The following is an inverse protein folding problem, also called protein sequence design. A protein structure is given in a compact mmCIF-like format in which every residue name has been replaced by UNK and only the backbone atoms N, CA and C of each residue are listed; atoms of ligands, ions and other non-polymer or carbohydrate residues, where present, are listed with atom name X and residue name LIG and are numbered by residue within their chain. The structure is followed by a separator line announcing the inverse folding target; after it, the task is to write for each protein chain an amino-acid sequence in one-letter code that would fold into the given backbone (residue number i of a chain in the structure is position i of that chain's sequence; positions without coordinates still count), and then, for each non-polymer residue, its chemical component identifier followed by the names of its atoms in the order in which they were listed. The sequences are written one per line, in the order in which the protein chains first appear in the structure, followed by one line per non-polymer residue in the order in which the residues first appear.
data_IF_705567366368
#
_entry.id   IF_705567366368
#
_cell.length_a   1.000
_cell.length_b   1.000
_cell.length_c   1.000
_cell.angle_alpha   90.00
_cell.angle_beta   90.00
_cell.angle_gamma   90.00
#
_symmetry.space_group_name_H-M   'P 1'
#
loop_
_entity.id
_entity.type
_entity.pdbx_description
1 polymer ?
#
# COMPACT_ATOMS: atom_id res chain seq x y z
N UNK A 1 17.34 30.70 -30.20
CA UNK A 1 17.26 29.16 -30.96
C UNK A 1 16.22 28.54 -30.16
N UNK A 2 15.35 27.88 -30.90
CA UNK A 2 13.97 27.05 -30.55
C UNK A 2 14.10 25.34 -30.28
N UNK A 3 15.92 24.70 -30.09
CA UNK A 3 16.10 23.46 -30.50
C UNK A 3 16.35 23.26 -28.99
N UNK A 4 16.16 23.52 -27.94
CA UNK A 4 16.12 23.33 -26.45
C UNK A 4 17.19 23.48 -25.89
N UNK A 5 18.04 23.66 -26.82
CA UNK A 5 19.48 23.99 -26.15
C UNK A 5 19.76 25.30 -25.37
N UNK A 6 20.41 25.65 -24.17
CA UNK A 6 20.75 26.98 -23.43
C UNK A 6 22.08 27.11 -23.94
N UNK A 7 22.72 28.18 -24.65
CA UNK A 7 23.90 28.81 -25.13
C UNK A 7 24.70 28.91 -23.79
N UNK A 8 26.08 28.38 -23.53
CA UNK A 8 26.72 27.97 -22.13
C UNK A 8 27.15 29.55 -21.75
N UNK A 9 27.31 30.65 -23.21
CA UNK A 9 27.93 31.80 -22.49
C UNK A 9 26.77 32.81 -22.22
N UNK A 10 25.38 32.23 -22.23
CA UNK A 10 24.26 33.04 -21.68
C UNK A 10 24.03 32.48 -20.23
N UNK A 11 24.40 31.58 -19.23
CA UNK A 11 24.92 31.46 -18.28
C UNK A 11 25.93 32.28 -17.69
N UNK A 12 27.06 31.97 -18.01
CA UNK A 12 28.36 33.30 -17.33
C UNK A 12 27.67 34.71 -17.97
N UNK A 13 27.12 35.34 -18.64
CA UNK A 13 26.23 36.52 -19.23
C UNK A 13 25.44 36.85 -17.70
N UNK A 14 24.99 35.74 -17.38
CA UNK A 14 23.33 36.23 -16.50
C UNK A 14 24.11 35.91 -15.22
N UNK A 15 25.12 35.29 -14.82
CA UNK A 15 25.67 35.24 -13.46
C UNK A 15 27.03 36.50 -13.40
N UNK A 16 27.21 37.17 -14.19
CA UNK A 16 28.02 38.82 -14.42
C UNK A 16 26.40 39.66 -14.20
N UNK A 17 25.38 39.49 -14.77
CA UNK A 17 24.45 40.33 -14.41
C UNK A 17 23.91 39.87 -12.81
N UNK A 18 24.03 39.03 -12.27
CA UNK A 18 23.53 38.75 -11.12
C UNK A 18 21.95 37.73 -10.94
N UNK A 19 22.33 37.37 -12.18
CA UNK A 19 21.18 36.59 -11.99
C UNK A 19 21.12 35.00 -12.87
N UNK A 20 22.07 34.43 -11.99
CA UNK A 20 22.51 33.23 -11.98
C UNK A 20 21.58 32.01 -12.71
N UNK A 21 21.31 31.01 -13.52
CA UNK A 21 20.21 30.45 -13.81
C UNK A 21 20.24 29.23 -12.93
N UNK A 22 21.60 28.57 -12.87
CA UNK A 22 21.69 27.51 -12.29
C UNK A 22 21.78 27.45 -10.88
N UNK A 23 21.11 27.03 -9.49
CA UNK A 23 21.35 27.12 -8.54
C UNK A 23 23.01 26.98 -8.07
N UNK A 24 23.36 27.45 -6.73
CA UNK A 24 24.73 27.35 -6.08
C UNK A 24 25.07 26.10 -5.55
N UNK A 25 25.80 25.94 -4.71
CA UNK A 25 26.32 24.76 -3.86
C UNK A 25 25.07 25.13 -2.85
N UNK A 26 24.87 26.59 -2.30
CA UNK A 26 24.26 26.91 -0.92
C UNK A 26 22.55 26.65 -1.23
N UNK A 27 22.07 26.74 -2.57
CA UNK A 27 20.70 27.35 -3.00
C UNK A 27 20.20 25.49 -3.36
N UNK A 28 21.02 24.43 -2.96
CA UNK A 28 20.57 23.12 -3.02
C UNK A 28 20.07 22.27 -1.55
N UNK A 29 19.35 22.18 -0.64
CA UNK A 29 19.11 21.28 0.35
C UNK A 29 18.43 20.20 0.07
N UNK A 30 19.39 18.35 0.00
CA UNK A 30 18.59 17.85 -0.03
C UNK A 30 18.58 17.01 1.40
N UNK A 31 16.74 16.76 1.23
CA UNK A 31 16.34 15.74 2.46
C UNK A 31 15.69 14.71 2.16
N UNK A 32 15.72 13.10 2.30
CA UNK A 32 15.76 12.33 2.19
C UNK A 32 15.28 11.13 3.55
N UNK A 33 14.11 10.58 3.35
CA UNK A 33 13.39 10.14 4.34
C UNK A 33 14.03 8.34 4.47
N UNK A 34 14.89 8.22 3.61
CA UNK A 34 15.52 6.55 3.57
C UNK A 34 16.27 6.19 4.46
N UNK A 35 16.75 7.22 6.26
CA UNK A 35 17.33 7.00 7.15
C UNK A 35 19.01 6.99 6.45
N UNK A 36 19.38 7.25 5.78
CA UNK A 36 20.77 7.31 5.50
C UNK A 36 21.82 8.54 5.95
N UNK A 37 22.41 8.50 6.79
CA UNK A 37 23.27 9.97 6.88
C UNK A 37 24.30 10.28 6.26
N UNK A 38 24.33 9.85 4.92
CA UNK A 38 25.49 10.45 3.47
C UNK A 38 24.86 12.02 3.38
N UNK A 39 25.58 12.60 3.26
CA UNK A 39 25.05 14.17 2.55
C UNK A 39 24.81 13.62 0.97
N UNK A 40 24.51 13.06 0.41
CA UNK A 40 23.80 12.09 -0.86
C UNK A 40 23.52 11.00 -0.87
N UNK A 41 22.68 10.24 0.09
CA UNK A 41 21.90 9.10 -0.66
C UNK A 41 21.84 8.85 -2.14
N UNK A 42 22.17 7.20 -2.34
CA UNK A 42 21.67 7.38 -3.87
C UNK A 42 20.61 7.89 -4.15
N UNK A 43 19.39 7.65 -3.42
CA UNK A 43 17.96 8.09 -3.70
C UNK A 43 17.60 9.54 -4.36
N UNK A 44 18.86 10.29 -3.16
CA UNK A 44 19.12 11.68 -3.51
C UNK A 44 19.52 12.25 -5.23
N UNK A 45 20.85 11.44 -4.57
CA UNK A 45 21.23 11.33 -6.70
C UNK A 45 20.64 11.03 -7.84
N UNK A 46 19.68 10.04 -7.73
CA UNK A 46 18.80 9.26 -8.13
C UNK A 46 17.58 10.59 -8.70
N UNK A 47 17.07 11.31 -7.53
CA UNK A 47 16.59 12.48 -7.56
C UNK A 47 16.74 13.58 -8.68
N UNK A 48 18.21 14.08 -8.33
CA UNK A 48 19.02 14.92 -8.86
C UNK A 48 19.16 14.96 -10.23
N UNK A 49 19.49 13.32 -10.84
CA UNK A 49 19.77 13.16 -11.79
C UNK A 49 18.88 13.12 -12.54
N UNK A 50 17.77 12.61 -12.11
CA UNK A 50 16.34 12.74 -12.63
C UNK A 50 15.92 14.27 -13.04
N UNK A 51 16.10 15.38 -12.21
CA UNK A 51 16.08 16.53 -12.19
C UNK A 51 16.87 17.15 -12.89
N UNK A 52 18.21 16.69 -13.18
CA UNK A 52 18.99 17.26 -14.59
C UNK A 52 18.88 17.16 -15.85
N UNK A 53 18.36 15.36 -16.01
CA UNK A 53 17.68 15.02 -17.33
C UNK A 53 16.49 15.70 -17.70
N UNK A 54 15.36 16.35 -16.81
CA UNK A 54 14.24 17.07 -17.39
C UNK A 54 14.80 18.61 -17.38
N UNK A 55 16.03 19.16 -16.90
CA UNK A 55 16.11 20.57 -17.50
C UNK A 55 16.60 20.54 -18.98
N UNK A 56 17.59 18.77 -19.06
CA UNK A 56 18.31 19.46 -20.17
C UNK A 56 17.15 18.73 -21.65
N UNK A 57 15.99 18.60 -21.16
CA UNK A 57 14.55 18.51 -22.20
C UNK A 57 14.16 19.50 -22.37
N UNK A 58 14.16 20.39 -20.99
CA UNK A 58 13.26 21.44 -21.27
C UNK A 58 14.23 22.87 -20.37
N UNK A 59 14.87 23.04 -20.95
CA UNK A 59 15.58 24.45 -19.35
C UNK A 59 14.47 25.62 -19.41
N UNK A 60 13.39 25.95 -19.61
CA UNK A 60 12.83 26.74 -19.32
C UNK A 60 11.71 26.33 -18.33
N UNK A 61 11.94 25.26 -17.89
CA UNK A 61 11.75 24.66 -16.25
C UNK A 61 12.66 25.44 -14.99
N UNK A 62 14.16 25.92 -15.58
CA UNK A 62 14.43 26.55 -14.80
C UNK A 62 14.22 27.65 -14.13
N UNK A 63 13.55 28.54 -15.38
CA UNK A 63 13.45 29.76 -14.69
C UNK A 63 12.07 29.31 -13.90
N UNK A 64 11.03 28.32 -14.57
CA UNK A 64 9.90 28.12 -13.52
C UNK A 64 10.05 27.74 -12.16
N UNK A 65 10.95 27.06 -12.31
CA UNK A 65 11.35 26.67 -10.51
C UNK A 65 11.94 27.76 -9.65
N UNK A 66 12.41 29.06 -10.06
CA UNK A 66 12.70 30.39 -9.57
C UNK A 66 11.68 31.46 -9.52
N UNK A 67 10.25 30.81 -10.09
CA UNK A 67 8.62 31.37 -9.85
C UNK A 67 8.59 32.03 -10.83
N UNK A 68 9.33 32.17 -12.03
CA UNK A 68 8.94 32.83 -13.03
C UNK A 68 7.86 32.11 -13.88
N UNK A 69 7.10 32.71 -14.89
CA UNK A 69 6.36 32.78 -15.46
C UNK A 69 6.30 32.30 -17.09
N UNK A 70 6.32 30.82 -17.46
CA UNK A 70 6.85 30.58 -19.03
C UNK A 70 6.79 31.18 -20.02
N UNK A 71 4.69 31.63 -19.82
CA UNK A 71 4.96 32.47 -20.79
C UNK A 71 4.98 33.84 -20.96
N UNK A 72 5.39 34.62 -20.16
CA UNK A 72 6.25 35.78 -19.40
C UNK A 72 7.67 35.80 -20.39
N UNK A 73 8.59 34.44 -20.47
CA UNK A 73 9.82 34.45 -20.76
C UNK A 73 9.91 33.97 -22.07
N UNK A 74 8.60 32.98 -22.60
CA UNK A 74 8.71 32.91 -23.83
C UNK A 74 8.31 34.00 -24.84
N UNK A 75 7.45 34.98 -24.58
CA UNK A 75 6.72 36.34 -24.64
C UNK A 75 8.09 37.48 -24.71
N UNK A 76 8.62 37.31 -23.78
CA UNK A 76 10.34 38.06 -23.81
C UNK A 76 11.14 37.78 -25.26
N UNK A 77 11.35 36.05 -25.39
CA UNK A 77 11.62 35.68 -26.58
C UNK A 77 11.65 36.15 -27.35
N UNK A 78 12.27 37.27 -28.02
CA UNK A 78 12.68 37.72 -29.16
C UNK A 78 13.25 36.78 -30.42
N UNK A 79 12.12 36.36 -31.70
CA UNK A 79 13.23 35.59 -32.32
C UNK A 79 13.86 36.38 -32.90
N UNK A 80 15.17 36.62 -32.53
CA UNK A 80 16.55 37.41 -32.97
C UNK A 80 16.31 36.88 -34.96
N UNK A 81 15.44 38.13 -35.41
CA UNK A 81 14.96 38.53 -36.59
C UNK A 81 14.40 39.33 -36.19
N UNK A 82 15.07 40.83 -36.18
CA UNK A 82 14.42 41.82 -36.05
C UNK A 82 14.11 42.36 -34.88
N UNK A 83 14.34 43.80 -34.62
CA UNK A 83 14.22 44.71 -33.24
C UNK A 83 12.62 45.25 -33.71
N UNK A 84 12.25 45.32 -32.08
CA UNK A 84 10.61 46.15 -31.91
C UNK A 84 10.41 46.05 -30.80
N UNK A 85 10.75 47.06 -29.70
CA UNK A 85 10.32 47.32 -28.86
C UNK A 85 8.49 47.75 -28.67
N UNK A 86 7.91 47.25 -27.66
CA UNK A 86 6.46 47.10 -27.02
C UNK A 86 6.52 46.98 -25.85
N UNK A 87 5.97 47.78 -24.93
CA UNK A 87 5.68 47.63 -24.28
C UNK A 87 4.05 47.98 -23.76
N UNK A 88 3.29 46.13 -23.21
CA UNK A 88 1.66 46.36 -23.23
C UNK A 88 1.92 45.82 -21.73
N UNK A 89 0.62 47.42 -21.07
CA UNK A 89 0.62 47.51 -20.14
C UNK A 89 -0.04 46.11 -18.83
N UNK A 90 0.31 46.21 -17.85
CA UNK A 90 -0.38 45.19 -16.96
C UNK A 90 -1.87 45.60 -16.71
N UNK A 91 -2.71 44.20 -17.03
CA UNK A 91 -3.69 44.00 -16.13
C UNK A 91 -4.33 42.68 -15.89
N UNK A 92 -4.55 42.48 -14.71
CA UNK A 92 -4.27 41.34 -13.85
C UNK A 92 -5.42 40.50 -14.48
N UNK A 93 -5.14 39.27 -14.79
CA UNK A 93 -5.37 38.23 -15.20
C UNK A 93 -5.29 37.35 -14.10
N UNK A 94 -6.87 37.15 -14.18
CA UNK A 94 -7.19 35.82 -13.10
C UNK A 94 -6.47 34.71 -14.22
N UNK A 95 -5.76 33.34 -13.08
CA UNK A 95 -5.10 32.41 -13.68
C UNK A 95 -6.31 31.26 -14.37
N UNK A 96 -5.99 30.76 -15.79
CA UNK A 96 -6.91 29.51 -16.51
C UNK A 96 -6.60 28.65 -15.68
N UNK A 97 -7.65 27.73 -15.69
CA UNK A 97 -7.08 26.44 -15.57
C UNK A 97 -6.32 25.46 -16.31
N UNK A 98 -5.42 24.87 -16.16
CA UNK A 98 -4.46 24.05 -17.00
C UNK A 98 -4.78 22.82 -17.83
N UNK A 99 -6.59 22.83 -17.42
CA UNK A 99 -7.25 21.65 -18.32
C UNK A 99 -8.39 22.64 -19.00
N UNK A 100 -8.28 22.79 -20.37
CA UNK A 100 -9.34 22.79 -21.27
C UNK A 100 -11.02 22.78 -20.64
N UNK A 101 -11.53 23.89 -20.99
CA UNK A 101 -13.12 23.57 -20.49
C UNK A 101 -13.54 24.05 -18.76
N UNK A 102 -12.33 23.47 -18.17
CA UNK A 102 -12.88 24.08 -16.92
C UNK A 102 -12.32 24.97 -16.34
N UNK A 103 -13.30 25.65 -15.64
CA UNK A 103 -13.48 26.75 -14.98
C UNK A 103 -12.57 27.16 -14.01
N UNK A 104 -11.73 28.47 -13.71
CA UNK A 104 -10.90 28.69 -12.60
C UNK A 104 -11.29 28.24 -11.56
N UNK A 105 -9.96 27.47 -10.92
CA UNK A 105 -10.29 26.78 -9.70
C UNK A 105 -10.86 27.58 -8.25
N UNK A 106 -11.34 27.37 -7.83
CA UNK A 106 -11.60 28.24 -6.64
C UNK A 106 -10.83 28.31 -5.72
N UNK A 107 -10.03 30.01 -5.69
CA UNK A 107 -8.99 29.89 -5.02
C UNK A 107 -9.46 31.13 -3.76
N UNK A 108 -8.77 30.53 -3.14
CA UNK A 108 -8.72 31.89 -1.23
C UNK A 108 -7.15 32.47 -1.29
N UNK A 109 -7.22 33.52 -0.93
CA UNK A 109 -6.47 34.56 -0.41
C UNK A 109 -5.11 33.55 0.82
N UNK A 110 -3.85 32.93 0.49
CA UNK A 110 -3.42 32.89 1.50
C UNK A 110 -3.29 32.94 2.79
N UNK A 111 -3.50 34.42 3.36
CA UNK A 111 -3.86 35.02 4.87
C UNK A 111 -5.32 34.57 4.90
N UNK A 112 -6.38 34.61 4.63
CA UNK A 112 -7.32 33.75 4.67
C UNK A 112 -7.57 32.68 4.93
N UNK A 113 -6.40 31.52 4.10
CA UNK A 113 -6.64 30.23 4.44
C UNK A 113 -5.80 29.82 5.61
N UNK A 114 -5.08 31.19 6.10
CA UNK A 114 -4.15 30.25 7.43
C UNK A 114 -4.81 30.73 8.50
N UNK A 115 -5.77 31.65 8.43
CA UNK A 115 -6.77 31.87 9.58
C UNK A 115 -8.14 31.61 9.96
N UNK A 116 -8.06 30.56 8.82
CA UNK A 116 -9.78 29.85 8.78
C UNK A 116 -9.24 28.59 9.98
N UNK A 117 -10.46 28.08 10.82
CA UNK A 117 -10.05 27.20 11.33
C UNK A 117 -10.16 25.77 10.64
N UNK A 118 -9.48 24.60 10.41
CA UNK A 118 -10.09 23.71 9.73
C UNK A 118 -11.24 23.25 10.23
N UNK A 119 -11.77 22.69 9.51
CA UNK A 119 -13.72 22.09 10.15
C UNK A 119 -13.01 20.79 10.24
N UNK A 120 -13.50 20.02 11.66
CA UNK A 120 -13.26 19.09 11.76
C UNK A 120 -13.24 17.89 10.38
N UNK A 121 -12.34 17.53 9.81
CA UNK A 121 -11.91 15.75 9.20
C UNK A 121 -13.52 15.27 9.21
N UNK A 122 -14.46 15.13 8.31
CA UNK A 122 -15.61 14.40 8.19
C UNK A 122 -15.05 13.08 8.25
N UNK A 123 -15.58 12.09 9.83
CA UNK A 123 -15.73 11.28 9.93
C UNK A 123 -16.11 9.52 9.28
N UNK A 124 -16.91 10.66 8.04
CA UNK A 124 -17.37 9.75 7.02
C UNK A 124 -16.72 10.25 5.53
N UNK A 125 -15.41 9.03 4.94
CA UNK A 125 -15.09 10.17 3.46
C UNK A 125 -16.16 9.41 2.72
N UNK A 126 -17.43 8.67 3.01
CA UNK A 126 -18.22 7.93 2.25
C UNK A 126 -17.55 6.84 1.80
N UNK A 127 -18.38 5.97 1.11
CA UNK A 127 -17.97 4.63 0.98
C UNK A 127 -17.38 4.88 -0.44
N UNK A 128 -15.95 5.30 -0.64
CA UNK A 128 -14.95 4.99 -1.54
C UNK A 128 -15.05 4.34 -2.40
N UNK A 129 -15.56 4.95 -3.59
CA UNK A 129 -16.02 4.37 -5.18
C UNK A 129 -14.85 3.39 -5.19
N UNK A 130 -14.57 2.34 -5.41
CA UNK A 130 -13.18 1.79 -5.70
C UNK A 130 -13.72 2.07 -7.55
N UNK A 131 -13.04 2.92 -7.86
CA UNK A 131 -12.08 3.02 -9.21
C UNK A 131 -11.65 1.76 -9.73
N UNK A 132 -11.91 1.37 -10.95
CA UNK A 132 -11.88 -0.12 -10.78
C UNK A 132 -10.03 -0.25 -10.67
N UNK A 133 -9.73 -1.68 -10.09
CA UNK A 133 -8.96 -2.18 -9.14
C UNK A 133 -7.59 -1.85 -10.24
N UNK A 134 -6.32 -1.53 -9.20
CA UNK A 134 -5.18 -1.15 -9.62
C UNK A 134 -4.69 -1.98 -10.30
N UNK A 135 -4.71 -0.77 -12.06
CA UNK A 135 -3.87 -1.96 -13.07
C UNK A 135 -2.47 -1.67 -13.24
N UNK A 136 -1.55 -3.03 -13.28
CA UNK A 136 -0.25 -2.40 -13.21
C UNK A 136 -0.08 -2.47 -14.82
N UNK A 137 0.08 -1.23 -15.39
CA UNK A 137 0.28 -0.65 -16.45
C UNK A 137 1.86 -1.14 -16.83
N UNK A 138 2.17 -2.05 -15.90
CA UNK A 138 4.00 -2.22 -15.94
C UNK A 138 4.84 -3.07 -16.65
N UNK A 139 5.40 -2.43 -17.25
CA UNK A 139 6.54 -3.53 -17.87
C UNK A 139 6.72 -5.10 -17.49
N UNK A 140 6.75 -6.04 -17.89
CA UNK A 140 7.13 -7.00 -17.48
C UNK A 140 8.27 -7.28 -16.45
N UNK A 141 7.91 -7.72 -14.91
CA UNK A 141 8.73 -8.04 -13.73
C UNK A 141 9.97 -8.55 -14.75
N UNK A 142 11.05 -8.14 -14.06
CA UNK A 142 12.48 -9.17 -14.52
C UNK A 142 12.05 -10.84 -13.98
N UNK A 143 13.06 -11.46 -14.73
CA UNK A 143 12.35 -12.94 -14.76
C UNK A 143 13.15 -13.71 -13.21
N UNK A 144 13.71 -12.46 -12.84
CA UNK A 144 14.82 -13.32 -11.22
C UNK A 144 13.90 -13.12 -10.01
N UNK A 145 12.73 -12.34 -10.32
CA UNK A 145 11.83 -12.29 -9.18
C UNK A 145 10.57 -13.56 -8.94
N UNK A 146 11.27 -14.40 -10.24
CA UNK A 146 10.52 -15.72 -9.60
C UNK A 146 9.16 -15.59 -9.74
N UNK A 147 7.92 -14.44 -10.48
CA UNK A 147 6.67 -13.86 -11.42
C UNK A 147 6.61 -13.65 -12.42
N UNK A 148 5.83 -13.79 -12.95
CA UNK A 148 5.20 -13.09 -14.22
C UNK A 148 4.95 -11.76 -13.81
N UNK A 149 4.08 -10.78 -15.24
CA UNK A 149 3.00 -10.08 -14.90
C UNK A 149 1.61 -10.15 -14.61
N UNK A 150 1.19 -11.74 -14.39
CA UNK A 150 -0.13 -12.40 -14.22
C UNK A 150 0.18 -12.12 -12.31
N UNK A 151 1.34 -12.81 -12.31
CA UNK A 151 1.63 -12.83 -10.82
C UNK A 151 1.44 -11.87 -10.15
N UNK A 152 2.43 -10.46 -10.60
CA UNK A 152 2.15 -8.97 -10.34
C UNK A 152 1.01 -8.69 -10.68
N UNK A 153 0.09 -8.25 -11.16
CA UNK A 153 -1.39 -8.04 -10.93
C UNK A 153 -1.96 -9.20 -9.54
N UNK A 154 -1.83 -10.23 -9.60
CA UNK A 154 -2.12 -10.61 -8.44
C UNK A 154 -1.79 -9.95 -7.02
N UNK A 155 -0.97 -9.96 -6.78
CA UNK A 155 -0.03 -9.54 -5.46
C UNK A 155 -0.41 -7.66 -5.47
N UNK A 156 -0.81 -7.00 -6.71
CA UNK A 156 -1.50 -5.75 -6.75
C UNK A 156 -2.67 -5.72 -6.11
N UNK A 157 -3.57 -6.93 -6.44
CA UNK A 157 -4.73 -6.93 -6.10
C UNK A 157 -4.98 -7.67 -4.67
N UNK A 158 -4.04 -8.55 -3.93
CA UNK A 158 -3.62 -8.48 -2.82
C UNK A 158 -3.79 -7.44 -1.82
N UNK A 159 -2.62 -7.02 -2.02
CA UNK A 159 -2.03 -5.72 -0.95
C UNK A 159 -3.19 -4.99 -1.31
N UNK A 160 -4.18 -4.16 -2.16
CA UNK A 160 -5.26 -3.38 -2.27
C UNK A 160 -6.20 -4.27 -1.78
N UNK A 161 -6.61 -4.95 -1.26
CA UNK A 161 -7.88 -5.93 -0.38
C UNK A 161 -7.11 -5.79 0.70
N UNK A 162 -5.81 -5.65 1.35
CA UNK A 162 -5.05 -5.92 2.72
C UNK A 162 -5.56 -4.16 2.63
N UNK A 163 -4.71 -3.45 2.01
CA UNK A 163 -5.34 -1.63 2.40
C UNK A 163 -6.84 -1.28 2.69
N UNK A 164 -7.44 -1.80 1.59
CA UNK A 164 -9.11 -1.58 1.84
C UNK A 164 -9.81 -2.30 3.52
N UNK A 165 -9.37 -3.59 3.90
CA UNK A 165 -9.61 -4.08 5.19
C UNK A 165 -8.80 -3.66 6.31
N UNK A 166 -7.91 -3.10 6.07
CA UNK A 166 -7.36 -2.08 7.09
C UNK A 166 -8.00 -0.35 7.09
N UNK A 167 -9.06 -0.52 6.28
CA UNK A 167 -9.41 0.60 6.49
C UNK A 167 -10.93 0.59 7.74
N UNK A 168 -11.73 -0.37 6.91
CA UNK A 168 -12.55 -1.15 8.31
C UNK A 168 -12.28 -1.20 9.39
N UNK A 169 -10.78 -1.78 9.98
CA UNK A 169 -10.47 -2.16 10.76
C UNK A 169 -10.28 -1.81 11.91
N UNK A 170 -10.72 -2.20 13.30
CA UNK A 170 -10.68 -1.33 14.42
C UNK A 170 -9.08 -1.37 14.69
N UNK A 171 -8.32 -2.16 14.35
CA UNK A 171 -6.57 -2.20 14.64
C UNK A 171 -6.12 -2.50 13.06
N UNK A 172 -5.91 -1.51 12.34
CA UNK A 172 -5.21 -1.93 11.28
C UNK A 172 -4.23 -2.60 10.99
N UNK A 173 -3.39 -2.75 12.02
CA UNK A 173 -2.00 -3.19 11.89
C UNK A 173 -2.17 -4.47 12.39
N UNK A 174 -2.84 -4.71 13.75
CA UNK A 174 -3.12 -6.25 14.19
C UNK A 174 -4.05 -7.22 12.97
N UNK A 175 -4.61 -6.75 12.41
CA UNK A 175 -5.95 -7.31 11.11
C UNK A 175 -5.13 -7.00 9.92
N UNK A 176 -3.87 -6.83 9.11
CA UNK A 176 -3.43 -6.78 8.09
C UNK A 176 -3.09 -7.55 6.94
N UNK A 177 -2.75 -8.67 8.48
CA UNK A 177 -2.54 -10.01 7.92
C UNK A 177 -0.88 -9.79 7.58
N UNK A 178 0.10 -8.83 7.56
CA UNK A 178 1.24 -9.32 7.00
C UNK A 178 2.10 -9.84 7.80
N UNK A 179 2.05 -9.98 9.26
CA UNK A 179 2.60 -10.69 9.98
C UNK A 179 2.26 -12.37 9.61
N UNK A 180 1.36 -12.97 8.97
CA UNK A 180 0.64 -14.33 8.89
C UNK A 180 1.87 -15.14 8.63
N UNK A 181 2.39 -16.33 8.89
CA UNK A 181 3.21 -17.43 8.89
C UNK A 181 3.22 -17.31 6.99
N UNK A 182 4.20 -17.93 6.39
CA UNK A 182 3.73 -18.01 5.02
C UNK A 182 3.24 -18.98 4.53
N UNK A 183 2.98 -20.37 4.74
CA UNK A 183 1.60 -21.36 4.97
C UNK A 183 0.32 -20.61 5.21
N UNK A 184 -0.19 -20.09 6.10
CA UNK A 184 -1.03 -19.18 6.76
C UNK A 184 -1.40 -18.01 5.56
N UNK A 185 -0.80 -17.19 5.04
CA UNK A 185 -1.11 -16.71 3.74
C UNK A 185 -0.82 -17.13 2.81
N UNK A 186 -0.49 -18.25 2.44
CA UNK A 186 -0.78 -19.53 1.26
C UNK A 186 -2.01 -19.38 1.46
N UNK A 187 -2.76 -20.18 2.18
CA UNK A 187 -4.18 -20.41 2.14
C UNK A 187 -5.11 -18.84 2.02
N UNK A 188 -4.74 -18.36 2.55
CA UNK A 188 -5.83 -16.65 2.43
C UNK A 188 -5.67 -16.24 1.00
N UNK A 189 -4.43 -16.30 0.31
CA UNK A 189 -4.02 -16.12 -0.85
C UNK A 189 -5.01 -16.81 -1.82
N UNK A 190 -4.89 -18.27 -1.30
CA UNK A 190 -5.82 -19.14 -2.51
C UNK A 190 -7.22 -19.25 -2.16
N UNK A 191 -7.61 -19.05 -0.42
CA UNK A 191 -9.40 -18.95 -0.41
C UNK A 191 -9.38 -17.78 -1.57
N UNK A 192 -9.00 -16.86 -1.29
CA UNK A 192 -9.68 -15.23 -2.27
C UNK A 192 -9.03 -15.69 -3.65
N UNK A 193 -8.32 -16.77 -4.27
CA UNK A 193 -8.75 -16.97 -5.54
C UNK A 193 -7.54 -16.43 -6.37
N UNK A 194 -6.09 -15.62 -5.26
CA UNK A 194 -5.04 -15.23 -6.15
C UNK A 194 -4.07 -15.75 -5.96
N UNK A 195 -3.55 -17.55 -5.52
CA UNK A 195 -2.33 -18.48 -5.50
C UNK A 195 -3.38 -19.88 -5.77
N UNK A 196 -2.64 -20.45 -6.15
CA UNK A 196 -3.17 -21.95 -6.92
C UNK A 196 -2.88 -23.01 -5.76
N UNK A 197 -3.95 -23.85 -5.51
CA UNK A 197 -3.86 -24.77 -4.91
C UNK A 197 -2.24 -25.74 -5.10
N UNK A 198 -2.38 -26.18 -5.89
CA UNK A 198 -0.76 -26.77 -5.96
C UNK A 198 0.25 -26.24 -5.51
N UNK A 199 0.43 -24.59 -5.55
CA UNK A 199 1.56 -23.67 -4.09
C UNK A 199 1.29 -24.05 -2.93
N UNK A 200 -0.36 -23.88 -2.74
CA UNK A 200 -0.45 -24.17 -0.94
C UNK A 200 0.12 -25.66 -0.71
N UNK A 201 -0.17 -26.66 -1.59
CA UNK A 201 0.33 -28.05 -1.59
C UNK A 201 1.89 -28.17 -1.12
N UNK A 202 2.62 -27.23 -2.04
CA UNK A 202 4.02 -27.25 -2.10
C UNK A 202 4.43 -26.78 -0.67
N UNK A 203 3.77 -25.58 -0.21
CA UNK A 203 4.19 -25.03 0.47
C UNK A 203 4.16 -25.65 2.09
N UNK A 204 2.86 -26.43 2.22
CA UNK A 204 2.59 -26.80 3.53
C UNK A 204 2.57 -28.41 3.63
N UNK A 205 3.11 -28.87 2.39
CA UNK A 205 3.37 -30.84 2.15
C UNK A 205 1.98 -31.49 2.55
N UNK A 206 0.63 -31.11 2.03
CA UNK A 206 -0.62 -31.22 1.70
C UNK A 206 -0.63 -31.75 0.34
N UNK A 207 -2.02 -32.70 0.67
CA UNK A 207 -2.64 -33.46 -0.75
C UNK A 207 -3.80 -31.97 -0.73
N UNK A 208 -4.34 -32.18 -2.17
CA UNK A 208 -5.59 -31.37 -2.76
C UNK A 208 -6.76 -31.36 -1.38
N UNK A 209 -6.94 -32.46 -0.63
CA UNK A 209 -8.15 -32.59 0.30
C UNK A 209 -7.63 -31.64 1.43
N UNK A 210 -6.54 -31.62 1.75
CA UNK A 210 -6.12 -30.83 2.63
C UNK A 210 -6.37 -29.44 2.38
N UNK A 211 -5.52 -29.21 1.13
CA UNK A 211 -5.99 -27.63 0.83
C UNK A 211 -7.01 -26.70 0.91
N UNK A 212 -8.05 -27.68 0.05
CA UNK A 212 -9.63 -27.61 0.76
C UNK A 212 -10.04 -27.74 2.09
N UNK A 213 -9.40 -28.19 2.57
CA UNK A 213 -9.76 -27.94 4.57
C UNK A 213 -9.07 -26.96 4.79
N UNK A 214 -7.94 -26.60 4.71
CA UNK A 214 -7.47 -25.36 5.08
C UNK A 214 -8.12 -24.46 4.47
N UNK A 215 -8.40 -24.21 3.43
CA UNK A 215 -9.17 -22.84 2.12
C UNK A 215 -10.77 -22.62 3.77
N UNK A 216 -11.42 -23.91 3.75
CA UNK A 216 -12.83 -24.23 4.32
C UNK A 216 -12.37 -23.59 5.71
N UNK A 217 -11.29 -23.84 6.56
CA UNK A 217 -10.84 -23.37 7.57
C UNK A 217 -10.47 -21.78 8.02
N UNK A 218 -9.93 -21.26 7.26
CA UNK A 218 -9.55 -19.98 6.59
C UNK A 218 -11.17 -19.61 6.77
N UNK A 219 -11.73 -19.15 5.41
CA UNK A 219 -13.14 -19.05 5.64
C UNK A 219 -14.09 -19.30 6.44
N UNK A 220 -13.86 -20.11 7.97
CA UNK A 220 -14.70 -20.32 8.73
C UNK A 220 -14.12 -19.74 9.79
N UNK A 221 -12.90 -19.42 10.41
CA UNK A 221 -12.03 -19.30 11.39
C UNK A 221 -10.61 -18.73 11.28
N UNK A 222 -10.23 -17.82 10.04
CA UNK A 222 -9.20 -16.85 9.12
C UNK A 222 -8.27 -17.57 9.95
N UNK A 223 -6.71 -16.78 10.52
CA UNK A 223 -5.45 -17.70 10.77
C UNK A 223 -5.77 -18.76 12.18
N UNK A 224 -6.82 -18.63 13.24
CA UNK A 224 -6.71 -19.19 14.09
C UNK A 224 -7.15 -20.84 13.53
N UNK A 225 -7.92 -20.96 12.65
CA UNK A 225 -8.79 -22.37 11.81
C UNK A 225 -7.54 -23.09 11.15
N UNK A 226 -6.65 -22.15 10.38
CA UNK A 226 -5.92 -23.03 9.77
C UNK A 226 -4.52 -23.30 10.76
N UNK A 227 -4.34 -22.60 11.72
CA UNK A 227 -3.76 -22.81 12.72
C UNK A 227 -3.60 -24.32 13.32
N UNK A 228 -5.09 -24.25 13.86
CA UNK A 228 -5.59 -25.16 14.52
C UNK A 228 -5.85 -26.26 13.80
N UNK A 229 -5.33 -26.79 12.99
CA UNK A 229 -5.09 -28.03 11.42
C UNK A 229 -4.00 -28.18 11.75
N UNK A 230 -2.56 -27.22 11.26
CA UNK A 230 -1.94 -27.30 10.81
C UNK A 230 -0.47 -27.60 11.84
N UNK A 231 -1.23 -26.38 13.05
CA UNK A 231 0.14 -26.68 14.30
C UNK A 231 -0.82 -26.76 15.46
N UNK A 232 -1.20 -27.86 15.84
CA UNK A 232 -1.70 -28.68 16.99
C UNK A 232 -0.80 -28.56 18.18
N UNK A 233 -1.58 -27.96 19.40
CA UNK A 233 -0.85 -27.95 20.73
C UNK A 233 -1.76 -28.52 21.87
N UNK A 234 -0.86 -29.13 22.59
CA UNK A 234 -1.32 -29.41 24.11
C UNK A 234 -1.69 -28.02 25.03
N UNK A 235 -3.27 -28.19 25.08
CA UNK A 235 -4.17 -27.22 26.07
C UNK A 235 -3.37 -26.92 27.63
N UNK A 236 -2.86 -26.28 27.79
CA UNK A 236 -2.48 -25.77 29.91
C UNK A 236 -3.60 -26.17 30.41
N UNK A 237 -3.43 -26.47 31.73
CA UNK A 237 -4.61 -26.52 33.03
C UNK A 237 -5.59 -25.73 32.73
N UNK A 238 -4.82 -24.78 32.68
CA UNK A 238 -5.82 -23.26 32.78
C UNK A 238 -6.96 -23.08 32.02
N UNK A 239 -6.45 -23.28 30.64
CA UNK A 239 -7.03 -23.29 29.41
C UNK A 239 -8.39 -24.61 29.79
N UNK A 240 -7.68 -25.91 29.80
CA UNK A 240 -8.59 -27.12 29.62
C UNK A 240 -9.60 -26.49 31.33
N UNK A 241 -9.00 -26.04 32.18
CA UNK A 241 -10.57 -25.51 33.34
C UNK A 241 -11.30 -24.70 33.05
N UNK A 242 -10.92 -23.96 31.92
CA UNK A 242 -11.71 -22.87 31.43
C UNK A 242 -12.95 -23.31 30.19
N UNK A 243 -12.24 -24.26 30.31
CA UNK A 243 -13.03 -25.18 28.93
C UNK A 243 -13.94 -26.04 29.49
N UNK A 244 -13.83 -26.61 30.70
CA UNK A 244 -14.18 -27.80 31.22
C UNK A 244 -15.57 -26.75 32.22
N UNK A 245 -15.53 -25.31 32.54
CA UNK A 245 -16.71 -24.85 32.98
C UNK A 245 -17.80 -24.83 32.36
N UNK A 246 -17.77 -24.83 30.89
CA UNK A 246 -18.72 -24.55 29.92
C UNK A 246 -19.33 -25.97 29.10
N UNK A 247 -18.62 -26.98 29.62
CA UNK A 247 -18.79 -28.33 28.62
C UNK A 247 -19.41 -28.67 29.85
N UNK A 248 -20.45 -29.60 29.46
CA UNK A 248 -21.24 -30.59 30.47
C UNK A 248 -20.65 -31.93 30.13
N UNK A 249 -20.32 -31.98 28.99
CA UNK A 249 -19.73 -33.60 29.27
C UNK A 249 -18.08 -33.59 29.31
N UNK A 250 -17.67 -34.98 30.08
CA UNK A 250 -16.52 -35.22 30.38
C UNK A 250 -15.22 -34.39 28.95
N UNK A 251 -14.60 -33.55 29.44
CA UNK A 251 -13.29 -32.50 28.47
C UNK A 251 -12.26 -33.51 28.79
N UNK A 252 -11.66 -34.36 27.69
CA UNK A 252 -10.15 -35.24 27.77
C UNK A 252 -9.26 -34.55 27.03
N UNK A 253 -8.23 -34.12 28.01
CA UNK A 253 -6.75 -33.47 26.93
C UNK A 253 -6.60 -35.01 26.45
N UNK A 254 -6.03 -33.99 24.78
CA UNK A 254 -4.94 -35.03 24.22
C UNK A 254 -3.38 -33.84 23.62
N UNK A 255 -2.90 -34.61 23.24
CA UNK A 255 -1.60 -33.68 22.66
C UNK A 255 -1.66 -32.59 21.36
N UNK A 256 -3.12 -32.80 20.72
CA UNK A 256 -3.52 -31.86 19.90
C UNK A 256 -4.85 -31.03 20.01
N UNK A 257 -5.20 -31.29 21.21
CA UNK A 257 -5.85 -30.20 22.15
C UNK A 257 -7.14 -30.44 22.49
N UNK A 258 -8.34 -30.67 23.27
CA UNK A 258 -9.23 -31.49 23.84
C UNK A 258 -10.03 -31.64 23.39
N UNK A 259 -10.93 -33.15 23.71
CA UNK A 259 -12.12 -33.77 22.96
C UNK A 259 -13.53 -33.75 24.20
N UNK A 260 -14.20 -33.67 23.47
CA UNK A 260 -15.46 -33.04 24.27
C UNK A 260 -16.46 -34.41 23.66
N UNK A 261 -17.88 -34.19 23.77
CA UNK A 261 -18.88 -35.47 23.26
C UNK A 261 -18.90 -35.03 22.04
N UNK A 262 -20.04 -36.32 21.89
CA UNK A 262 -20.33 -35.76 20.07
C UNK A 262 -19.08 -35.86 19.24
N UNK A 263 -17.79 -36.70 19.37
CA UNK A 263 -16.68 -37.12 18.93
C UNK A 263 -16.04 -35.59 18.17
N UNK A 264 -16.65 -34.13 19.18
CA UNK A 264 -15.51 -33.06 18.57
C UNK A 264 -14.49 -33.06 19.32
N UNK A 265 -13.40 -31.76 18.98
CA UNK A 265 -12.39 -31.32 19.53
C UNK A 265 -12.40 -29.63 19.60
N UNK A 266 -11.87 -29.25 20.84
CA UNK A 266 -11.65 -27.89 20.85
C UNK A 266 -10.31 -28.17 20.66
N UNK A 267 -9.63 -27.01 19.86
CA UNK A 267 -8.68 -26.54 19.98
C UNK A 267 -8.03 -24.72 20.28
N UNK A 268 -6.85 -24.46 20.79
CA UNK A 268 -6.47 -22.96 20.91
C UNK A 268 -5.33 -22.50 20.17
N UNK A 269 -5.55 -21.55 19.23
CA UNK A 269 -4.83 -20.80 18.74
C UNK A 269 -3.89 -19.94 19.22
N UNK A 270 -2.66 -19.81 18.55
CA UNK A 270 -1.61 -18.93 19.36
C UNK A 270 -2.38 -17.68 19.79
N UNK A 271 -3.26 -16.99 18.83
CA UNK A 271 -3.73 -15.64 18.75
C UNK A 271 -5.02 -15.23 20.34
N UNK A 272 -5.16 -16.68 20.88
CA UNK A 272 -6.08 -16.45 22.35
C UNK A 272 -7.56 -16.45 21.48
N UNK A 273 -7.70 -17.99 20.41
CA UNK A 273 -9.08 -17.81 19.81
C UNK A 273 -9.19 -19.54 20.19
N UNK A 274 -10.36 -19.67 20.38
CA UNK A 274 -10.59 -21.53 20.66
C UNK A 274 -11.50 -21.90 19.58
N UNK A 275 -10.96 -23.01 18.77
CA UNK A 275 -11.38 -23.44 17.47
C UNK A 275 -12.36 -24.28 17.87
N UNK A 276 -13.86 -25.15 17.31
CA UNK A 276 -13.97 -25.95 17.04
C UNK A 276 -14.51 -26.98 15.96
N UNK A 277 -14.11 -28.02 16.25
CA UNK A 277 -13.85 -29.25 15.34
C UNK A 277 -14.74 -30.25 15.18
N UNK A 278 -14.82 -30.85 14.32
CA UNK A 278 -16.00 -32.11 14.08
C UNK A 278 -14.69 -33.05 13.48
N UNK A 279 -14.92 -34.53 13.25
CA UNK A 279 -14.60 -35.50 12.28
C UNK A 279 -15.20 -35.04 10.73
N UNK A 280 -14.67 -34.94 9.66
CA UNK A 280 -15.30 -35.62 8.50
C UNK A 280 -15.58 -36.63 8.25
N UNK A 281 -15.71 -37.03 6.86
CA UNK A 281 -16.75 -38.13 6.89
C UNK A 281 -15.57 -39.23 5.97
N UNK A 282 -14.39 -38.49 5.89
CA UNK A 282 -13.24 -39.28 5.57
C UNK A 282 -12.04 -39.66 6.91
N UNK A 283 -12.11 -39.19 7.96
CA UNK A 283 -11.77 -39.05 9.29
C UNK A 283 -10.57 -38.08 9.45
N UNK A 284 -10.55 -37.27 8.61
CA UNK A 284 -10.17 -35.53 8.90
C UNK A 284 -10.72 -34.53 10.07
N UNK A 285 -10.01 -33.42 10.32
CA UNK A 285 -11.01 -32.63 11.04
C UNK A 285 -11.47 -31.28 10.18
N UNK A 286 -12.56 -30.47 10.35
CA UNK A 286 -12.85 -29.63 10.01
C UNK A 286 -13.19 -28.53 10.93
N UNK A 287 -13.29 -27.76 11.13
CA UNK A 287 -13.61 -26.15 11.66
C UNK A 287 -14.76 -26.02 11.40
N UNK A 288 -15.96 -25.98 12.55
CA UNK A 288 -17.10 -25.59 12.48
C UNK A 288 -17.17 -24.52 13.07
N UNK A 289 -16.57 -23.55 14.11
CA UNK A 289 -16.58 -22.46 14.85
C UNK A 289 -15.73 -21.45 15.35
N UNK A 290 -15.07 -20.62 15.74
CA UNK A 290 -14.59 -19.98 16.31
C UNK A 290 -14.81 -18.72 17.02
N UNK A 291 -14.22 -18.51 18.07
CA UNK A 291 -14.83 -17.25 19.49
C UNK A 291 -13.99 -17.37 20.66
N UNK A 292 -13.60 -15.89 20.84
CA UNK A 292 -12.42 -15.62 21.98
C UNK A 292 -12.61 -15.87 23.58
N UNK A 293 -14.10 -16.78 23.72
CA UNK A 293 -14.61 -17.30 24.64
C UNK A 293 -14.55 -18.42 24.51
N UNK A 294 -14.68 -19.85 25.57
CA UNK A 294 -14.97 -21.23 25.04
C UNK A 294 -16.57 -21.03 25.39
N UNK A 295 -17.12 -20.07 26.12
CA UNK A 295 -18.64 -20.37 26.16
C UNK A 295 -19.20 -19.86 24.90
N UNK A 296 -18.71 -19.31 23.60
CA UNK A 296 -19.76 -18.74 22.64
C UNK A 296 -19.59 -19.45 21.65
N UNK A 297 -18.48 -20.33 21.91
CA UNK A 297 -18.63 -22.02 20.96
C UNK A 297 -19.88 -22.58 20.94
N UNK A 298 -20.18 -22.86 19.71
CA UNK A 298 -21.81 -23.82 19.14
C UNK A 298 -21.35 -25.47 19.86
N UNK A 299 -21.69 -25.82 21.13
CA UNK A 299 -20.98 -27.06 22.02
C UNK A 299 -21.86 -27.86 21.59
#
# INVERSE_FOLDING_TARGET
MLDGDLPTELHDQLVDAGCALLPGVRDVSIDCTCGNLAESCVHAAAACCHLAAELDRDPVLLVTLRGGDRAEILAGLVPTGTAGRRRVGGGGAQRMSAIGGRGPDPSVPAAAAWRRRPADLPVDFGRRRVLGGPRSDVVAPPAELGFDAAGLDRLVADAAARAAACLDASDPVAESGLDLDRGVDAVRRCASGRLGASTVSEVLGCDQAGVEGLVDAWRCAGAAGVEALTRPRRMSEAELALLADVVEDEVRSRSTGAVIGGGRQVRRSTDGSWVLLAGDAEGGLRVIDVASCPGDLDL
#
